data_IF_202620954920
#
_entry.id   IF_202620954920
#
_cell.length_a   1.000
_cell.length_b   1.000
_cell.length_c   1.000
_cell.angle_alpha   90.00
_cell.angle_beta   90.00
_cell.angle_gamma   90.00
#
_symmetry.space_group_name_H-M   'P 1'
#
loop_
_entity.id
_entity.type
_entity.pdbx_description
1 polymer ?
#
# COMPACT_ATOMS: atom_id res chain seq x y z
N UNK A 1 -0.92 14.73 -1.52
CA UNK A 1 -1.27 15.06 0.17
C UNK A 1 0.33 14.70 0.96
N UNK A 2 0.63 13.55 0.34
CA UNK A 2 1.91 13.49 0.58
C UNK A 2 2.83 14.33 0.63
N UNK A 3 3.48 15.09 -0.48
CA UNK A 3 4.49 16.33 -1.25
C UNK A 3 3.90 17.64 -0.46
N UNK A 4 3.03 17.61 -0.02
CA UNK A 4 2.57 19.17 0.89
C UNK A 4 3.24 18.83 2.14
N UNK A 5 2.92 17.52 2.67
CA UNK A 5 3.48 17.01 3.98
C UNK A 5 4.95 16.96 4.01
N UNK A 6 5.49 16.53 3.41
CA UNK A 6 7.13 15.57 3.32
C UNK A 6 8.08 16.03 2.17
N UNK A 7 7.40 16.95 1.35
CA UNK A 7 8.18 17.32 0.11
C UNK A 7 8.54 16.45 -0.51
N UNK A 8 9.02 17.29 -1.82
CA UNK A 8 9.43 16.24 -3.09
C UNK A 8 11.04 15.07 -2.44
N UNK A 9 10.51 13.85 -3.06
CA UNK A 9 11.73 13.22 -2.90
C UNK A 9 12.01 12.93 -1.91
N UNK A 10 10.62 12.45 -0.57
CA UNK A 10 11.12 11.84 1.21
C UNK A 10 11.20 10.38 1.09
N UNK A 11 11.81 10.43 1.70
CA UNK A 11 12.64 8.95 1.30
C UNK A 11 11.51 7.77 1.32
N UNK A 12 11.03 7.14 2.04
CA UNK A 12 9.59 6.12 2.06
C UNK A 12 8.55 6.29 1.74
N UNK A 13 7.98 5.87 1.01
CA UNK A 13 6.70 5.60 0.57
C UNK A 13 6.17 4.18 1.07
N UNK A 14 4.70 3.46 1.33
CA UNK A 14 4.41 2.30 1.28
C UNK A 14 3.22 1.68 1.45
N UNK A 15 2.47 0.20 1.62
CA UNK A 15 1.85 0.00 1.41
C UNK A 15 1.96 -1.35 1.54
N UNK A 16 0.54 -1.60 1.26
CA UNK A 16 0.86 -3.64 0.72
C UNK A 16 0.63 -4.16 -0.42
N UNK A 17 1.10 -4.51 -1.24
CA UNK A 17 1.72 -5.24 -2.69
C UNK A 17 0.70 -5.39 -3.47
N UNK A 18 -0.88 -5.18 -2.80
CA UNK A 18 -1.70 -5.18 -3.78
C UNK A 18 -1.65 -3.77 -4.61
N UNK A 19 -1.77 -2.46 -3.67
CA UNK A 19 -1.21 -0.89 -4.08
C UNK A 19 -0.20 -0.79 -4.93
N UNK A 20 0.98 -1.91 -4.77
CA UNK A 20 1.86 -1.66 -5.95
C UNK A 20 1.31 -1.43 -7.31
N UNK A 21 0.45 -1.65 -7.86
CA UNK A 21 -0.40 -1.44 -9.13
C UNK A 21 -1.46 -1.70 -8.67
N UNK A 22 -2.43 -1.06 -9.68
CA UNK A 22 -2.07 0.38 -10.41
C UNK A 22 -1.91 1.93 -9.27
N UNK A 23 -2.26 1.81 -7.86
CA UNK A 23 -2.03 2.86 -7.36
C UNK A 23 -1.10 3.74 -7.20
N UNK A 24 0.12 2.93 -6.49
CA UNK A 24 1.48 3.71 -6.33
C UNK A 24 2.02 3.57 -7.51
N UNK A 25 1.73 3.42 -8.51
CA UNK A 25 2.30 3.63 -10.07
C UNK A 25 1.72 5.07 -10.98
N UNK A 26 0.22 4.88 -10.17
CA UNK A 26 -0.48 6.00 -10.85
C UNK A 26 0.06 7.24 -10.07
N UNK A 27 0.17 7.42 -8.82
CA UNK A 27 0.50 8.47 -7.93
C UNK A 27 2.04 8.64 -8.47
N UNK A 28 3.25 7.93 -8.42
CA UNK A 28 4.51 8.15 -8.99
C UNK A 28 4.04 8.75 -10.38
N UNK A 29 3.51 8.42 -11.37
CA UNK A 29 2.95 9.06 -12.72
C UNK A 29 2.31 10.38 -12.59
N UNK A 30 2.15 10.70 -11.42
CA UNK A 30 0.81 11.73 -11.88
C UNK A 30 1.98 12.90 -11.02
N UNK A 31 3.05 12.49 -10.15
CA UNK A 31 3.41 13.60 -9.77
C UNK A 31 5.12 13.75 -11.07
N UNK A 32 5.20 12.65 -11.34
CA UNK A 32 6.39 13.02 -12.46
C UNK A 32 5.76 13.65 -13.58
N UNK A 33 4.53 13.56 -14.17
CA UNK A 33 4.35 14.23 -15.04
C UNK A 33 3.71 15.75 -14.35
N UNK A 34 3.67 16.28 -13.68
CA UNK A 34 3.27 17.32 -12.62
C UNK A 34 4.94 18.26 -12.29
N UNK A 35 6.00 17.12 -13.05
CA UNK A 35 7.41 17.67 -12.97
C UNK A 35 7.72 17.49 -11.50
N UNK A 36 7.28 16.55 -10.54
CA UNK A 36 7.68 16.95 -9.20
C UNK A 36 8.04 14.83 -9.07
N UNK A 37 9.36 15.24 -7.81
CA UNK A 37 10.01 14.03 -7.74
C UNK A 37 8.74 13.69 -6.33
N UNK A 38 8.51 12.03 -6.44
CA UNK A 38 8.19 11.53 -5.21
C UNK A 38 8.70 10.90 -3.92
N UNK A 39 8.74 9.54 -4.03
CA UNK A 39 9.56 8.97 -2.87
C UNK A 39 10.82 8.12 -3.50
N UNK A 40 11.60 8.11 -2.60
CA UNK A 40 13.32 7.25 -3.41
C UNK A 40 13.21 5.50 -2.82
N UNK A 41 12.55 5.83 -1.93
CA UNK A 41 12.29 4.25 -1.58
C UNK A 41 10.68 3.49 -1.92
N UNK A 42 10.33 2.64 -1.94
CA UNK A 42 9.38 2.08 -2.01
C UNK A 42 9.15 1.06 -1.40
N UNK A 43 8.16 0.74 -0.47
CA UNK A 43 7.87 -0.79 0.29
C UNK A 43 6.92 -1.58 0.45
N UNK A 44 6.85 -2.65 0.21
CA UNK A 44 5.42 -3.10 0.21
C UNK A 44 5.26 -4.42 0.69
N UNK A 45 4.69 -4.29 1.94
CA UNK A 45 4.39 -5.77 2.65
C UNK A 45 3.42 -7.01 1.98
N UNK A 46 3.94 -8.26 2.39
CA UNK A 46 2.97 -9.21 1.51
C UNK A 46 1.83 -9.06 1.74
N UNK A 47 1.03 -9.75 1.44
CA UNK A 47 -0.46 -10.47 1.45
C UNK A 47 -0.26 -11.19 2.65
N UNK A 48 -1.35 -11.25 4.23
CA UNK A 48 -1.58 -11.92 4.39
C UNK A 48 -2.66 -13.33 4.38
N UNK A 49 -2.59 -14.45 4.70
CA UNK A 49 -2.92 -15.70 4.28
C UNK A 49 -3.49 -16.37 5.05
N UNK A 50 -4.84 -16.58 5.25
CA UNK A 50 -5.86 -17.32 6.34
C UNK A 50 -5.93 -19.30 5.83
N UNK A 51 -5.69 -19.98 6.37
CA UNK A 51 -5.53 -21.32 6.22
C UNK A 51 -4.74 -21.90 4.55
N UNK A 52 -3.71 -20.97 4.33
CA UNK A 52 -2.71 -20.84 3.13
C UNK A 52 -3.52 -20.25 1.91
N UNK A 53 -4.84 -19.30 2.16
CA UNK A 53 -5.14 -19.06 1.06
C UNK A 53 -5.19 -17.22 1.63
N UNK A 54 -5.32 -16.11 0.73
CA UNK A 54 -5.06 -14.73 0.75
C UNK A 54 -6.54 -14.49 1.09
N UNK A 55 -5.81 -13.43 2.34
CA UNK A 55 -6.98 -13.19 3.46
C UNK A 55 -7.94 -11.68 2.57
N UNK A 56 -9.42 -11.71 2.38
CA UNK A 56 -10.55 -11.41 1.36
C UNK A 56 -11.79 -11.10 1.57
N UNK A 57 -12.47 -10.19 0.95
CA UNK A 57 -14.06 -10.24 2.04
C UNK A 57 -14.93 -11.16 0.17
N UNK A 58 -14.06 -10.97 -0.49
CA UNK A 58 -14.69 -11.41 -1.54
C UNK A 58 -14.70 -13.68 -1.17
N UNK A 59 -13.85 -14.03 -0.92
CA UNK A 59 -13.57 -15.36 -0.52
C UNK A 59 -14.23 -15.26 0.80
N UNK A 60 -15.03 -14.56 1.89
CA UNK A 60 -15.43 -14.82 2.78
C UNK A 60 -14.62 -15.14 3.91
N UNK A 61 -13.25 -15.19 3.55
CA UNK A 61 -12.29 -15.61 5.02
C UNK A 61 -11.37 -14.59 5.70
N UNK A 62 -12.26 -13.36 5.27
CA UNK A 62 -11.47 -11.61 5.51
C UNK A 62 -11.97 -12.00 7.39
N UNK A 63 -10.75 -11.64 8.70
CA UNK A 63 -10.98 -11.66 9.97
C UNK A 63 -10.75 -10.07 10.06
N UNK A 64 -11.62 -9.84 10.89
CA UNK A 64 -11.38 -8.57 11.59
C UNK A 64 -10.24 -8.76 12.51
N UNK A 65 -9.37 -7.42 13.34
CA UNK A 65 -8.79 -7.30 14.21
C UNK A 65 -8.95 -8.17 15.58
N UNK A 66 -10.26 -7.94 15.73
CA UNK A 66 -10.79 -8.05 17.07
C UNK A 66 -11.26 -9.41 17.17
N UNK A 67 -12.17 -10.21 15.89
CA UNK A 67 -11.74 -11.99 15.24
C UNK A 67 -10.89 -12.31 15.94
N UNK A 68 -9.30 -11.47 15.36
CA UNK A 68 -8.34 -12.22 15.81
C UNK A 68 -8.20 -12.40 17.08
N UNK A 69 -8.26 -10.71 18.15
CA UNK A 69 -7.48 -11.55 19.63
C UNK A 69 -8.39 -11.81 20.21
N UNK A 70 -9.91 -12.08 19.94
CA UNK A 70 -10.81 -13.17 20.99
C UNK A 70 -10.49 -15.10 20.66
N UNK A 71 -9.54 -15.22 20.04
CA UNK A 71 -9.06 -16.14 19.98
C UNK A 71 -7.38 -16.44 20.42
#
# INVERSE_FOLDING_TARGET
MSLNLLGEGFDIHGGGSDPTFPHHENERVECEAAGYSFARYWMHSGMLNVSGEKMSKSLGNFQTLGDAMDR
#
